data_IF_558288541294
#
_entry.id   IF_558288541294
#
_cell.length_a   1.000
_cell.length_b   1.000
_cell.length_c   1.000
_cell.angle_alpha   90.00
_cell.angle_beta   90.00
_cell.angle_gamma   90.00
#
_symmetry.space_group_name_H-M   'P 1'
#
loop_
_entity.id
_entity.type
_entity.pdbx_description
1 polymer ?
#
# COMPACT_ATOMS: atom_id res chain seq x y z
N UNK A 1 -14.85 -2.82 22.87
CA UNK A 1 -14.15 -2.27 22.13
C UNK A 1 -13.62 -3.22 21.72
N UNK A 2 -13.45 -3.49 20.49
CA UNK A 2 -12.88 -4.04 20.02
C UNK A 2 -11.04 -4.43 19.61
N UNK A 3 -10.35 -5.13 20.23
CA UNK A 3 -9.13 -4.81 20.51
C UNK A 3 -8.40 -4.10 19.36
N UNK A 4 -7.97 -3.10 18.96
CA UNK A 4 -7.56 -2.18 17.99
C UNK A 4 -6.01 -3.28 17.10
N UNK A 5 -6.18 -3.59 16.48
CA UNK A 5 -5.03 -4.37 15.00
C UNK A 5 -4.03 -3.29 14.64
N UNK A 6 -3.09 -4.57 14.88
CA UNK A 6 -1.41 -3.67 14.01
C UNK A 6 -1.53 -3.04 13.11
N UNK A 7 -0.92 -1.72 12.40
CA UNK A 7 -0.91 -1.72 10.89
C UNK A 7 0.96 -1.60 11.18
N UNK A 8 1.24 -2.20 10.12
CA UNK A 8 2.65 -2.75 9.70
C UNK A 8 3.16 -2.16 7.95
N UNK A 9 3.72 -1.16 8.05
CA UNK A 9 4.33 -0.85 7.04
C UNK A 9 6.14 -1.52 6.35
N UNK A 10 5.68 -1.78 5.06
CA UNK A 10 7.37 -2.48 4.31
C UNK A 10 7.77 -1.17 3.54
N UNK A 11 8.61 -0.69 3.82
CA UNK A 11 9.73 0.38 3.07
C UNK A 11 11.21 0.31 2.89
N UNK A 12 11.52 0.88 1.64
CA UNK A 12 12.49 0.55 1.32
C UNK A 12 13.05 0.87 -0.43
N UNK A 13 13.86 0.99 -0.70
CA UNK A 13 14.11 1.29 -2.44
C UNK A 13 13.70 0.03 -2.94
N UNK A 14 13.56 0.24 -4.23
CA UNK A 14 13.36 -0.76 -5.36
C UNK A 14 14.77 -1.76 -5.11
N UNK A 15 13.69 -3.12 -5.41
CA UNK A 15 14.70 -4.68 -5.12
C UNK A 15 14.78 -4.95 -3.54
N UNK A 16 14.49 -4.40 -2.58
CA UNK A 16 14.97 -4.65 -0.94
C UNK A 16 14.22 -5.33 -0.75
N UNK A 17 13.80 -6.48 -1.04
CA UNK A 17 13.12 -7.60 -0.47
C UNK A 17 11.50 -7.49 0.02
N UNK A 18 11.25 -6.24 0.07
CA UNK A 18 9.67 -5.91 0.53
C UNK A 18 8.71 -6.62 0.43
N UNK A 19 8.80 -6.94 -0.92
CA UNK A 19 7.39 -8.32 -1.14
C UNK A 19 7.59 -9.35 -0.44
N UNK A 20 8.81 -9.68 -0.52
CA UNK A 20 9.37 -10.99 0.01
C UNK A 20 9.16 -11.03 1.51
N UNK A 21 9.63 -10.14 2.33
CA UNK A 21 9.61 -10.66 3.50
C UNK A 21 7.92 -9.82 4.03
N UNK A 22 6.95 -9.30 3.19
CA UNK A 22 5.56 -8.81 3.57
C UNK A 22 4.85 -9.86 3.41
N UNK A 23 5.41 -10.78 2.38
CA UNK A 23 4.60 -12.53 2.03
C UNK A 23 5.00 -13.16 2.87
N UNK A 24 6.06 -13.53 3.74
CA UNK A 24 6.50 -14.39 4.59
C UNK A 24 5.90 -14.01 5.77
N UNK A 25 5.91 -12.59 6.52
CA UNK A 25 5.47 -12.14 7.31
C UNK A 25 3.88 -12.31 7.56
N UNK A 26 3.06 -12.47 6.53
CA UNK A 26 1.81 -12.67 5.96
C UNK A 26 1.51 -14.32 5.98
N UNK A 27 2.07 -14.96 5.62
CA UNK A 27 1.89 -16.33 5.82
C UNK A 27 2.07 -16.95 7.31
N UNK A 28 3.17 -16.45 8.07
CA UNK A 28 3.76 -16.63 9.79
C UNK A 28 2.65 -16.11 10.66
N UNK A 29 1.79 -15.04 9.83
CA UNK A 29 0.52 -14.82 11.16
C UNK A 29 -0.48 -15.56 10.56
N UNK A 30 -1.28 -16.07 9.48
CA UNK A 30 -2.13 -16.78 9.15
C UNK A 30 -1.20 -17.76 9.66
N UNK A 31 -0.79 -18.66 9.29
CA UNK A 31 -0.17 -19.61 10.29
C UNK A 31 -0.62 -19.78 11.87
N UNK A 32 -0.78 -18.84 12.63
CA UNK A 32 -1.22 -18.79 14.13
C UNK A 32 -2.52 -18.26 14.20
N UNK A 33 -3.74 -18.35 13.40
CA UNK A 33 -4.75 -18.13 13.57
C UNK A 33 -4.90 -16.26 13.47
N UNK A 34 -3.70 -15.72 13.25
CA UNK A 34 -4.51 -14.17 12.82
C UNK A 34 -4.88 -13.94 11.74
N UNK A 35 -6.20 -13.30 11.66
CA UNK A 35 -6.54 -12.15 10.58
C UNK A 35 -5.54 -11.10 9.65
N UNK A 36 -5.02 -11.32 9.02
CA UNK A 36 -4.33 -10.24 8.06
C UNK A 36 -4.40 -9.78 6.79
N UNK A 37 -5.06 -8.37 6.20
CA UNK A 37 -5.53 -7.97 5.63
C UNK A 37 -3.55 -7.31 5.19
N UNK A 38 -3.85 -7.40 3.53
CA UNK A 38 -2.40 -7.32 2.87
C UNK A 38 -2.81 -6.17 1.99
N UNK A 39 -2.25 -5.56 1.82
CA UNK A 39 -2.54 -3.90 0.75
C UNK A 39 -0.90 -3.04 0.39
N UNK A 40 -0.98 -2.42 -0.53
CA UNK A 40 -0.09 -1.63 -0.74
C UNK A 40 -0.52 -0.38 -1.56
N UNK A 41 1.04 0.77 -1.29
CA UNK A 41 0.41 2.20 -2.11
C UNK A 41 1.79 2.33 -2.57
N UNK A 42 1.64 3.40 -3.87
CA UNK A 42 0.27 3.58 -4.27
C UNK A 42 -0.15 2.83 -4.87
N UNK A 43 -1.71 2.50 -5.18
CA UNK A 43 -2.70 2.02 -5.64
C UNK A 43 -3.25 1.12 -4.55
N UNK A 44 -4.09 -0.27 -4.40
CA UNK A 44 -4.48 -1.29 -3.89
C UNK A 44 -6.15 -1.50 -3.88
N UNK A 45 -6.60 0.15 -4.24
CA UNK A 45 -7.80 0.42 -5.04
C UNK A 45 -8.18 0.71 -6.74
N UNK A 46 -9.27 0.40 -7.25
CA UNK A 46 -9.50 0.49 -8.71
C UNK A 46 -8.88 2.01 -8.80
N UNK A 47 -9.02 3.39 -8.18
CA UNK A 47 -8.75 4.75 -8.18
C UNK A 47 -7.41 4.86 -8.15
N UNK A 48 -6.89 3.94 -7.20
CA UNK A 48 -5.43 4.26 -6.85
C UNK A 48 -4.31 3.64 -8.11
N UNK A 49 -5.11 2.86 -8.66
CA UNK A 49 -4.21 2.31 -9.76
C UNK A 49 -4.07 3.02 -10.87
N UNK A 50 -5.37 3.72 -11.20
CA UNK A 50 -5.15 4.42 -12.32
C UNK A 50 -4.50 5.94 -12.20
N UNK A 51 -4.63 6.18 -10.75
CA UNK A 51 -3.64 7.52 -10.19
C UNK A 51 -2.05 7.17 -10.60
N UNK A 52 -1.40 5.88 -9.54
CA UNK A 52 -0.41 4.87 -9.82
C UNK A 52 -0.08 5.45 -11.37
N UNK A 53 -1.23 4.93 -12.56
CA UNK A 53 -0.42 4.72 -13.60
C UNK A 53 -0.58 6.08 -14.26
N UNK A 54 -1.00 6.95 -13.82
CA UNK A 54 -0.85 8.50 -14.24
C UNK A 54 0.68 9.26 -13.87
N UNK A 55 1.03 8.98 -12.38
CA UNK A 55 2.15 9.17 -11.92
C UNK A 55 3.74 8.33 -12.27
N UNK A 56 3.21 7.15 -12.92
CA UNK A 56 4.44 6.04 -14.09
C UNK A 56 4.70 7.06 -14.65
N UNK A 57 3.70 7.47 -16.14
CA UNK A 57 3.59 7.64 -17.31
C UNK A 57 3.31 8.67 -17.52
N UNK A 58 3.12 9.46 -17.14
CA UNK A 58 2.84 11.09 -17.20
C UNK A 58 3.41 11.78 -16.73
N UNK A 59 4.12 12.95 -17.63
CA UNK A 59 5.21 14.30 -17.44
C UNK A 59 3.96 15.10 -16.25
N UNK A 60 4.90 15.39 -14.86
CA UNK A 60 4.45 16.49 -14.22
C UNK A 60 4.97 17.57 -13.48
N UNK A 61 4.32 18.26 -12.81
CA UNK A 61 4.96 19.07 -11.97
C UNK A 61 5.55 18.04 -10.47
N UNK A 62 6.71 18.12 -10.08
CA UNK A 62 6.61 17.46 -8.28
C UNK A 62 5.86 17.32 -7.00
N UNK A 63 5.25 18.65 -7.45
CA UNK A 63 4.19 18.57 -6.52
C UNK A 63 2.77 18.22 -7.00
N UNK A 64 2.34 17.83 -8.15
CA UNK A 64 1.58 17.57 -8.78
C UNK A 64 1.69 15.52 -8.60
N UNK A 65 2.95 15.60 -8.55
CA UNK A 65 2.48 13.77 -8.24
C UNK A 65 2.42 13.64 -7.02
N UNK A 66 2.87 14.78 -6.09
CA UNK A 66 2.93 14.36 -4.75
C UNK A 66 1.02 14.36 -4.17
N UNK A 67 0.27 15.16 -4.59
CA UNK A 67 -0.85 15.29 -4.45
C UNK A 67 -1.52 14.10 -5.19
N UNK A 68 -1.20 13.59 -6.46
CA UNK A 68 -2.18 12.46 -6.78
C UNK A 68 -1.98 11.32 -5.69
N UNK A 69 -0.54 10.69 -5.26
CA UNK A 69 0.07 10.28 -4.43
C UNK A 69 -0.76 10.35 -3.06
N UNK A 70 -0.98 11.38 -2.90
CA UNK A 70 -1.91 11.34 -1.62
C UNK A 70 -3.44 11.43 -1.86
N UNK A 71 -3.70 11.70 -2.91
CA UNK A 71 -5.26 11.29 -3.41
C UNK A 71 -5.38 9.94 -3.68
N UNK A 72 -4.67 9.16 -3.88
CA UNK A 72 -5.00 7.74 -4.19
C UNK A 72 -4.13 7.10 -2.68
N UNK A 73 -3.80 7.59 -1.81
CA UNK A 73 -3.61 6.82 -0.58
C UNK A 73 -5.06 6.98 0.08
N UNK A 74 -5.72 8.43 0.01
CA UNK A 74 -6.80 8.77 0.66
C UNK A 74 -8.35 8.03 0.22
N UNK A 75 -7.78 7.60 -1.01
CA UNK A 75 -9.19 6.32 -2.01
C UNK A 75 -9.13 5.69 -1.28
N UNK A 76 -7.59 4.83 -0.96
CA UNK A 76 -6.93 3.72 -0.61
C UNK A 76 -7.59 3.27 0.84
N UNK A 77 -7.62 4.09 2.24
CA UNK A 77 -7.85 4.58 3.79
C UNK A 77 -9.23 4.40 3.65
N UNK A 78 -10.21 4.55 2.79
CA UNK A 78 -11.45 4.84 2.74
C UNK A 78 -12.15 3.16 2.16
N UNK A 79 -11.43 2.66 1.30
CA UNK A 79 -11.97 1.14 0.92
C UNK A 79 -11.17 0.18 1.45
N UNK A 80 -10.22 0.14 2.02
CA UNK A 80 -9.18 -0.55 2.60
C UNK A 80 -9.47 -0.88 3.67
#
# INVERSE_FOLDING_TARGET
>A
MADAGVFITFEGIDGAGKSSHMQALTQSLQARGRVVTVTREPGGTPLAEQLRAMVLNAPMDGLTEALLVFAARRDHVCQV
#
